data_IF_403451698205
#
_entry.id   IF_403451698205
#
_cell.length_a   1.000
_cell.length_b   1.000
_cell.length_c   1.000
_cell.angle_alpha   90.00
_cell.angle_beta   90.00
_cell.angle_gamma   90.00
#
_symmetry.space_group_name_H-M   'P 1'
#
loop_
_entity.id
_entity.type
_entity.pdbx_description
1 polymer ?
#
# COMPACT_ATOMS: atom_id res chain seq x y z
N UNK A 1 -24.84 -7.03 11.93
CA UNK A 1 -24.62 -7.76 10.93
C UNK A 1 -23.75 -7.24 10.23
N UNK A 2 -22.85 -8.06 10.21
CA UNK A 2 -21.23 -7.94 9.35
C UNK A 2 -21.29 -7.23 8.10
N UNK A 3 -20.77 -5.73 7.94
CA UNK A 3 -21.16 -5.18 6.25
C UNK A 3 -20.56 -5.57 5.41
N UNK A 4 -19.16 -6.38 5.52
CA UNK A 4 -18.47 -7.24 4.63
C UNK A 4 -18.89 -8.32 4.27
N UNK A 5 -20.09 -8.92 4.80
CA UNK A 5 -20.20 -9.90 4.26
C UNK A 5 -20.85 -10.02 2.82
N UNK A 6 -21.58 -9.01 2.67
CA UNK A 6 -22.68 -8.60 1.26
C UNK A 6 -21.76 -7.82 0.52
N UNK A 7 -20.39 -7.27 0.25
CA UNK A 7 -19.43 -6.67 -0.56
C UNK A 7 -18.60 -7.91 -1.40
N UNK A 8 -18.17 -7.66 -2.62
CA UNK A 8 -17.59 -8.30 -3.16
C UNK A 8 -16.03 -8.47 -2.95
N UNK A 9 -15.57 -10.01 -2.74
CA UNK A 9 -14.29 -10.02 -2.75
C UNK A 9 -13.27 -8.87 -3.07
N UNK A 10 -13.58 -8.34 -4.36
CA UNK A 10 -12.88 -7.95 -4.95
C UNK A 10 -12.41 -6.11 -4.32
N UNK A 11 -14.11 -6.19 -4.30
CA UNK A 11 -13.98 -4.83 -3.80
C UNK A 11 -13.36 -4.70 -2.59
N UNK A 12 -13.70 -5.36 -1.80
CA UNK A 12 -12.58 -5.47 -0.51
C UNK A 12 -11.48 -5.57 -0.46
N UNK A 13 -10.67 -6.29 -1.69
CA UNK A 13 -9.08 -6.59 -1.91
C UNK A 13 -8.39 -4.97 -2.38
N UNK A 14 -9.36 -4.28 -2.94
CA UNK A 14 -9.30 -3.00 -3.79
C UNK A 14 -8.86 -2.16 -2.46
N UNK A 15 -10.09 -1.65 -1.60
CA UNK A 15 -10.40 -0.75 -0.58
C UNK A 15 -9.10 -0.78 0.51
N UNK A 16 -8.67 -1.75 0.76
CA UNK A 16 -7.33 -2.49 1.54
C UNK A 16 -6.32 -2.41 1.06
N UNK A 17 -6.25 -2.87 -0.11
CA UNK A 17 -5.00 -2.40 -0.73
C UNK A 17 -4.56 -0.80 -1.30
N UNK A 18 -5.84 0.11 -1.24
CA UNK A 18 -5.27 1.69 -1.71
C UNK A 18 -5.35 2.16 -0.61
N UNK A 19 -5.98 1.60 0.55
CA UNK A 19 -5.64 2.62 2.11
C UNK A 19 -4.46 2.16 2.30
N UNK A 20 -3.66 1.04 2.37
CA UNK A 20 -2.27 0.25 2.60
C UNK A 20 -1.52 0.67 1.87
N UNK A 21 -1.76 1.33 0.68
CA UNK A 21 -0.88 1.65 -0.47
C UNK A 21 -0.46 3.35 -0.20
N UNK A 22 -1.37 4.19 0.54
CA UNK A 22 -1.55 5.29 0.68
C UNK A 22 -0.96 5.34 1.64
N UNK A 23 -1.10 5.05 2.63
CA UNK A 23 -0.45 5.15 4.64
C UNK A 23 1.07 4.56 4.42
N UNK A 24 1.40 3.56 3.34
CA UNK A 24 3.08 3.02 3.07
C UNK A 24 3.89 3.76 2.59
N UNK A 25 2.63 4.51 1.70
CA UNK A 25 3.64 5.35 0.71
C UNK A 25 4.07 7.01 1.73
N UNK A 26 2.60 7.71 2.38
CA UNK A 26 3.16 8.44 2.71
C UNK A 26 4.53 8.49 3.96
N UNK A 27 4.21 6.99 4.51
CA UNK A 27 4.98 6.63 5.50
C UNK A 27 6.68 6.67 4.88
N UNK A 28 7.34 5.98 3.76
CA UNK A 28 8.35 6.23 3.20
C UNK A 28 8.95 7.18 2.60
N UNK A 29 7.54 8.56 2.27
CA UNK A 29 8.15 9.80 1.90
C UNK A 29 8.52 10.53 3.46
N UNK A 30 7.81 10.32 4.39
CA UNK A 30 8.37 10.85 5.66
C UNK A 30 9.74 10.77 6.20
N UNK A 31 9.49 9.24 6.03
CA UNK A 31 11.25 8.73 6.50
C UNK A 31 12.45 8.87 5.76
N UNK A 32 12.33 8.83 4.53
CA UNK A 32 13.10 9.40 3.32
C UNK A 32 13.51 10.79 3.46
N UNK A 33 12.56 11.73 3.83
CA UNK A 33 13.00 12.82 3.67
C UNK A 33 13.44 13.03 5.06
N UNK A 34 13.51 12.95 6.27
CA UNK A 34 14.46 12.18 7.49
C UNK A 34 15.59 11.84 7.52
N UNK A 35 15.78 10.69 6.40
CA UNK A 35 17.15 10.15 6.61
C UNK A 35 18.13 10.28 5.79
N UNK A 36 17.64 10.90 4.00
CA UNK A 36 18.51 11.37 2.90
C UNK A 36 18.55 12.98 2.90
N UNK A 37 18.74 13.89 3.88
CA UNK A 37 18.47 14.96 3.93
C UNK A 37 18.03 15.62 3.25
N UNK A 38 16.40 15.42 3.27
CA UNK A 38 15.69 16.51 2.77
C UNK A 38 14.61 15.80 1.26
N UNK A 39 14.03 16.93 0.93
CA UNK A 39 13.33 16.59 -0.52
C UNK A 39 14.44 16.00 -1.52
N UNK A 40 15.40 16.63 -1.65
CA UNK A 40 15.80 16.45 -3.11
C UNK A 40 16.82 14.49 -2.78
N UNK A 41 16.97 14.35 -1.77
CA UNK A 41 17.37 12.94 -1.16
C UNK A 41 16.65 11.83 -1.39
N UNK A 42 15.08 12.00 -0.92
CA UNK A 42 13.55 11.63 -1.69
C UNK A 42 13.38 11.39 -2.75
N UNK A 43 13.46 12.19 -3.53
CA UNK A 43 13.09 12.13 -4.75
C UNK A 43 14.49 11.04 -5.65
N UNK A 44 15.69 11.76 -5.20
CA UNK A 44 16.76 10.52 -5.97
C UNK A 44 16.25 8.71 -5.44
N UNK A 45 15.97 9.11 -4.44
CA UNK A 45 15.51 7.41 -3.85
C UNK A 45 14.53 6.42 -4.56
N UNK A 46 13.73 7.20 -4.55
CA UNK A 46 12.19 6.70 -4.84
C UNK A 46 12.06 7.50 -6.25
N UNK A 47 11.89 8.63 -7.07
CA UNK A 47 11.60 9.30 -7.85
C UNK A 47 12.50 9.34 -9.20
N UNK A 48 13.48 8.59 -9.21
CA UNK A 48 14.53 8.71 -9.64
C UNK A 48 14.35 8.02 -11.27
N UNK A 49 14.50 8.10 -12.50
CA UNK A 49 14.82 7.31 -13.27
C UNK A 49 14.64 5.80 -13.61
N UNK A 50 15.92 5.77 -12.31
CA UNK A 50 16.34 3.58 -12.28
C UNK A 50 14.99 3.25 -11.32
N UNK A 51 14.75 4.20 -10.28
CA UNK A 51 14.26 3.64 -8.82
C UNK A 51 12.63 3.96 -8.60
N UNK A 52 12.28 4.74 -9.82
CA UNK A 52 10.53 5.16 -9.66
C UNK A 52 9.77 3.64 -9.67
N UNK A 53 10.21 3.29 -10.82
CA UNK A 53 9.72 1.84 -11.24
C UNK A 53 9.89 0.48 -10.49
N UNK A 54 10.47 0.12 -9.82
CA UNK A 54 10.79 -0.82 -8.71
C UNK A 54 10.18 -0.33 -7.32
N UNK A 55 10.20 0.93 -7.17
CA UNK A 55 9.29 1.96 -6.10
C UNK A 55 7.72 1.50 -5.94
N UNK A 56 6.88 1.69 -7.71
CA UNK A 56 5.65 1.37 -7.57
C UNK A 56 5.55 -0.15 -7.65
N UNK A 57 6.65 -0.85 -8.02
CA UNK A 57 5.98 -2.18 -8.92
C UNK A 57 6.01 -2.59 -6.94
N UNK A 58 7.45 -2.81 -6.24
CA UNK A 58 6.87 -3.17 -4.99
C UNK A 58 6.28 -2.89 -4.16
N UNK A 59 5.61 -1.16 -4.32
CA UNK A 59 4.29 -1.00 -3.67
C UNK A 59 3.47 -1.57 -3.81
N UNK A 60 2.66 -1.55 -5.14
CA UNK A 60 1.79 -2.62 -6.02
C UNK A 60 1.58 -3.66 -5.29
N UNK A 61 2.72 -4.57 -5.15
CA UNK A 61 2.83 -5.78 -4.84
C UNK A 61 2.22 -6.36 -3.41
N UNK A 62 2.95 -5.24 -2.64
CA UNK A 62 2.59 -5.13 -1.29
C UNK A 62 1.04 -4.14 -0.83
N UNK A 63 0.74 -3.93 -1.14
CA UNK A 63 -0.39 -3.56 -1.09
C UNK A 63 -1.78 -4.53 -1.86
N UNK A 64 -0.90 -4.96 -2.52
CA UNK A 64 -2.62 -6.34 -3.58
C UNK A 64 -2.33 -7.36 -2.51
N UNK A 65 -1.15 -7.62 -2.30
CA UNK A 65 -0.78 -8.74 -1.30
C UNK A 65 -1.66 -8.37 0.15
N UNK A 66 -1.72 -7.36 0.88
CA UNK A 66 -2.11 -7.07 2.04
C UNK A 66 -3.72 -6.89 2.13
N UNK A 67 -4.17 -6.59 0.64
CA UNK A 67 -5.50 -5.96 0.47
C UNK A 67 -6.08 -7.85 0.47
N UNK A 68 -5.91 -9.13 -0.31
CA UNK A 68 -6.02 -9.80 -0.18
C UNK A 68 -6.41 -10.68 0.89
N UNK A 69 -4.83 -10.76 1.85
CA UNK A 69 -4.61 -11.16 3.13
C UNK A 69 -6.33 -10.76 4.10
N UNK A 70 -6.18 -8.99 3.93
CA UNK A 70 -7.16 -8.83 4.87
C UNK A 70 -8.84 -8.67 4.36
N UNK A 71 -9.06 -8.75 2.91
CA UNK A 71 -10.25 -8.81 2.83
C UNK A 71 -10.78 -10.58 2.78
N UNK A 72 -9.45 -11.58 2.67
CA UNK A 72 -9.91 -13.13 3.10
C UNK A 72 -10.01 -12.86 4.46
N UNK A 73 -9.50 -12.40 5.40
CA UNK A 73 -9.69 -12.36 6.78
C UNK A 73 -11.60 -12.14 7.10
N UNK A 74 -11.47 -10.68 6.79
CA UNK A 74 -12.67 -9.72 6.92
C UNK A 74 -14.02 -10.99 6.39
N UNK A 75 -13.93 -11.13 5.12
CA UNK A 75 -14.72 -11.82 4.36
C UNK A 75 -14.95 -13.55 4.92
N UNK A 76 -14.18 -14.14 5.02
CA UNK A 76 -14.25 -15.65 5.58
C UNK A 76 -13.99 -16.29 6.97
N UNK A 77 -12.86 -15.76 7.54
CA UNK A 77 -12.41 -15.61 8.86
C UNK A 77 -13.68 -15.05 9.63
N UNK A 78 -13.26 -14.00 9.98
CA UNK A 78 -13.88 -12.81 10.85
C UNK A 78 -15.66 -13.03 10.92
N UNK A 79 -16.33 -14.03 11.78
CA UNK A 79 -17.80 -14.11 11.71
C UNK A 79 -18.32 -12.80 11.86
#
# INVERSE_FOLDING_TARGET
>A
MNPYKNQSFLRLTVRFAAVFFVVVTILKIIISLFKNGGVSGMIAEYFSAETWMPFVTVQLVMALVYGLLMAGYYKFIKK
#
